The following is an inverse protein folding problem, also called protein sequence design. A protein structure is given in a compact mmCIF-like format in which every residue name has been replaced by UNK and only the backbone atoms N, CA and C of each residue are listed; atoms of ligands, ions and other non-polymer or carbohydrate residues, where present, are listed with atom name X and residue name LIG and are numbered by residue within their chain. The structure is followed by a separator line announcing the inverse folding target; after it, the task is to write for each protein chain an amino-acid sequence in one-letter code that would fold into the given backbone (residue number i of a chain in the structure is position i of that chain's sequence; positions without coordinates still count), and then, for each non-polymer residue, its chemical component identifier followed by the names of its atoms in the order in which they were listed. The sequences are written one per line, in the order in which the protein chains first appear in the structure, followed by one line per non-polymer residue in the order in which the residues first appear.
data_IF_535140676037
#
_entry.id   IF_535140676037
#
_cell.length_a   1.000
_cell.length_b   1.000
_cell.length_c   1.000
_cell.angle_alpha   90.00
_cell.angle_beta   90.00
_cell.angle_gamma   90.00
#
_symmetry.space_group_name_H-M   'P 1'
#
loop_
_entity.id
_entity.type
_entity.pdbx_description
1 polymer ?
#
# COMPACT_ATOMS: atom_id res chain seq x y z
N UNK A 1 4.87 -20.04 13.57
CA UNK A 1 5.96 -19.10 13.33
C UNK A 1 5.09 -17.92 12.99
N UNK A 2 5.16 -17.05 13.40
CA UNK A 2 4.54 -15.76 12.76
C UNK A 2 5.00 -15.17 11.65
N UNK A 3 4.28 -14.57 10.75
CA UNK A 3 4.34 -14.19 9.11
C UNK A 3 4.45 -12.56 9.89
N UNK A 4 5.91 -12.04 9.27
CA UNK A 4 6.19 -11.11 9.40
C UNK A 4 6.23 -10.21 8.17
N UNK A 5 5.82 -9.23 7.84
CA UNK A 5 5.90 -8.13 6.40
C UNK A 5 6.25 -6.52 7.08
N UNK A 6 7.51 -6.12 6.02
CA UNK A 6 7.47 -4.98 6.06
C UNK A 6 7.12 -3.77 4.94
N UNK A 7 6.04 -2.92 5.49
CA UNK A 7 5.02 -1.97 4.83
C UNK A 7 5.50 -0.36 5.25
N UNK A 8 5.85 0.15 4.02
CA UNK A 8 6.26 1.98 4.24
C UNK A 8 7.92 2.01 5.23
N UNK A 9 8.43 1.01 5.33
CA UNK A 9 9.79 0.59 6.26
C UNK A 9 9.58 -0.03 7.85
N UNK A 10 7.60 -0.22 8.13
CA UNK A 10 7.95 -0.41 9.39
C UNK A 10 7.40 -2.15 9.24
N UNK A 11 7.78 -3.03 10.31
CA UNK A 11 7.89 -3.88 10.42
C UNK A 11 6.34 -4.05 10.98
N UNK A 12 5.70 -5.17 10.65
CA UNK A 12 4.10 -5.74 11.19
C UNK A 12 4.03 -7.13 11.57
N UNK A 13 3.19 -7.70 12.08
CA UNK A 13 2.69 -9.09 12.53
C UNK A 13 1.29 -9.40 11.33
N UNK A 14 1.96 -10.15 10.29
CA UNK A 14 0.69 -10.46 9.48
C UNK A 14 -0.46 -11.25 10.59
N UNK A 15 -1.40 -10.75 10.42
CA UNK A 15 -2.50 -11.72 11.28
C UNK A 15 -3.44 -12.12 10.56
N UNK A 16 -3.79 -11.42 9.81
CA UNK A 16 -4.85 -12.43 8.16
C UNK A 16 -5.07 -11.46 7.07
N UNK A 17 -4.90 -12.69 5.93
CA UNK A 17 -5.84 -11.82 4.47
C UNK A 17 -6.75 -11.89 4.01
N UNK A 18 -7.39 -11.03 3.80
CA UNK A 18 -8.68 -10.93 3.03
C UNK A 18 -8.37 -10.74 1.20
N UNK A 19 -9.27 -10.74 0.30
CA UNK A 19 -9.27 -10.28 -0.87
C UNK A 19 -9.10 -8.91 -1.13
N UNK A 20 -9.13 -7.71 0.04
CA UNK A 20 -9.70 -6.57 -0.10
C UNK A 20 -8.79 -5.60 0.65
N UNK A 21 -8.29 -6.56 1.65
CA UNK A 21 -6.93 -6.14 2.63
C UNK A 21 -6.64 -6.89 3.69
N UNK A 22 -5.42 -6.66 4.41
CA UNK A 22 -4.53 -7.84 5.36
C UNK A 22 -4.53 -6.99 6.18
N UNK A 23 -4.92 -7.88 7.44
CA UNK A 23 -4.92 -7.57 8.94
C UNK A 23 -3.38 -7.48 9.34
N UNK A 24 -3.22 -6.68 9.87
CA UNK A 24 -1.65 -6.47 9.88
C UNK A 24 -1.58 -6.28 12.13
N UNK A 25 -0.93 -6.42 12.64
CA UNK A 25 -0.64 -5.82 14.01
C UNK A 25 1.04 -4.71 13.98
N UNK A 26 0.51 -3.79 14.15
CA UNK A 26 1.78 -2.85 14.64
C UNK A 26 2.50 -3.03 15.93
N UNK A 27 3.57 -3.39 16.00
CA UNK A 27 4.12 -3.54 17.41
C UNK A 27 4.65 -2.56 17.95
N UNK A 28 4.84 -1.13 17.87
CA UNK A 28 5.36 -0.25 18.11
C UNK A 28 4.18 0.50 18.71
N UNK A 29 2.95 0.52 18.29
CA UNK A 29 1.57 1.29 18.85
C UNK A 29 0.74 0.41 19.75
N UNK A 30 0.90 -1.19 19.57
CA UNK A 30 0.22 -1.84 19.87
C UNK A 30 -1.13 -2.38 19.48
N UNK A 31 -1.02 -1.79 18.31
CA UNK A 31 -2.95 -1.53 17.53
C UNK A 31 -2.89 -2.41 15.87
N UNK A 32 -4.07 -2.96 15.84
CA UNK A 32 -4.02 -3.66 14.31
C UNK A 32 -4.40 -2.55 13.55
N UNK A 33 -4.08 -2.95 12.57
CA UNK A 33 -4.47 -1.75 10.89
C UNK A 33 -4.83 -3.28 9.70
N UNK A 34 -5.55 -2.04 8.74
CA UNK A 34 -6.25 -2.84 7.80
C UNK A 34 -4.66 -2.22 6.75
N UNK A 35 -4.10 -3.22 5.77
CA UNK A 35 -3.08 -2.55 4.98
C UNK A 35 -4.64 -2.93 3.93
N UNK A 36 -4.44 -1.70 3.00
CA UNK A 36 -5.23 -1.84 2.05
C UNK A 36 -4.78 -1.75 0.39
N UNK A 37 -5.55 -2.48 -0.42
CA UNK A 37 -4.89 -2.87 -1.76
C UNK A 37 -5.15 -1.25 -2.47
N UNK A 38 -4.50 -0.80 -1.63
CA UNK A 38 -4.02 0.60 -2.63
C UNK A 38 -2.40 1.06 -2.08
N UNK A 39 -1.74 1.48 -3.53
CA UNK A 39 -0.60 1.84 -3.88
C UNK A 39 -0.53 3.43 -4.07
N UNK A 40 -0.29 4.42 -3.45
CA UNK A 40 -0.16 5.43 -3.96
C UNK A 40 1.54 5.52 -4.39
N UNK A 41 1.71 6.05 -5.62
CA UNK A 41 2.82 6.43 -6.55
C UNK A 41 2.83 8.04 -6.66
N UNK A 42 4.36 8.68 -6.19
CA UNK A 42 4.30 10.40 -6.97
C UNK A 42 6.01 10.51 -6.90
N UNK A 43 5.97 11.34 -7.78
CA UNK A 43 7.31 11.85 -8.44
C UNK A 43 7.61 12.84 -9.38
N UNK A 44 8.90 13.13 -9.83
CA UNK A 44 9.01 13.75 -11.31
C UNK A 44 9.81 12.88 -11.96
N UNK A 45 9.21 12.09 -12.39
CA UNK A 45 8.90 11.35 -13.83
C UNK A 45 8.01 12.45 -14.88
N UNK A 46 8.54 12.36 -16.09
CA UNK A 46 7.46 13.20 -16.89
C UNK A 46 6.25 12.52 -16.96
N UNK A 47 4.85 12.63 -16.19
CA UNK A 47 4.07 12.29 -16.03
C UNK A 47 3.40 11.76 -17.31
N UNK A 48 3.81 12.08 -18.19
CA UNK A 48 2.63 11.73 -19.70
C UNK A 48 3.94 9.84 -19.91
N UNK A 49 5.22 9.90 -19.28
CA UNK A 49 5.50 8.32 -19.41
C UNK A 49 4.88 7.19 -18.35
N UNK A 50 4.35 7.53 -17.55
CA UNK A 50 4.39 6.68 -16.17
C UNK A 50 2.85 6.57 -15.77
N UNK A 51 2.35 7.48 -16.83
CA UNK A 51 0.44 6.97 -16.66
C UNK A 51 0.12 5.82 -17.93
N UNK A 52 1.43 6.25 -19.10
CA UNK A 52 1.31 5.24 -19.93
C UNK A 52 1.57 3.97 -19.30
N UNK A 53 3.06 3.40 -19.15
CA UNK A 53 3.74 2.42 -18.10
C UNK A 53 2.49 2.14 -17.04
N UNK A 54 1.52 2.67 -16.55
CA UNK A 54 1.20 1.77 -15.68
C UNK A 54 -0.64 0.94 -16.39
N UNK A 55 -1.21 1.57 -17.38
CA UNK A 55 -2.12 1.56 -18.35
C UNK A 55 -1.89 0.48 -19.07
N UNK A 56 -1.07 0.35 -19.20
CA UNK A 56 -0.81 -0.84 -20.17
C UNK A 56 -0.87 -2.15 -19.65
N UNK A 57 -0.76 -2.30 -18.35
CA UNK A 57 -0.33 -3.48 -17.39
C UNK A 57 -2.51 -3.64 -16.95
N UNK A 58 -3.36 -3.77 -17.77
CA UNK A 58 -4.68 -4.24 -18.05
C UNK A 58 -4.96 -5.06 -16.87
N UNK A 59 -4.68 -4.75 -15.78
CA UNK A 59 -5.27 -5.68 -14.52
C UNK A 59 -5.59 -4.71 -13.30
N UNK A 60 -4.92 -3.43 -13.29
CA UNK A 60 -4.97 -2.33 -12.08
C UNK A 60 -5.78 -0.98 -12.63
N UNK A 61 -6.11 -0.54 -11.78
CA UNK A 61 -7.30 0.56 -11.86
C UNK A 61 -6.03 1.80 -11.83
N UNK A 62 -6.11 3.12 -12.18
CA UNK A 62 -4.79 3.89 -12.29
C UNK A 62 -5.78 5.67 -12.25
N UNK A 63 -5.54 6.44 -10.84
CA UNK A 63 -6.09 7.12 -10.76
C UNK A 63 -5.63 8.22 -10.13
N UNK A 64 -5.15 9.64 -11.26
CA UNK A 64 -4.36 10.81 -10.69
C UNK A 64 -5.12 11.09 -9.39
N UNK A 65 -4.32 11.50 -8.17
CA UNK A 65 -5.30 11.83 -6.88
C UNK A 65 -4.73 13.20 -6.89
N UNK A 66 -3.76 13.96 -7.28
CA UNK A 66 -2.57 15.45 -7.27
C UNK A 66 -1.92 14.99 -8.20
N UNK A 67 -1.92 16.55 -8.59
CA UNK A 67 -0.72 16.63 -9.38
C UNK A 67 0.58 15.39 -9.69
N UNK A 68 1.02 14.82 -10.42
CA UNK A 68 2.34 13.79 -10.11
C UNK A 68 1.69 13.24 -9.35
N UNK A 69 0.82 13.02 -8.85
CA UNK A 69 0.58 11.68 -7.68
C UNK A 69 -0.54 10.95 -8.23
N UNK A 70 -0.44 9.67 -8.22
CA UNK A 70 -1.34 8.45 -8.61
C UNK A 70 -1.58 7.34 -7.59
N UNK A 71 -2.64 6.90 -7.50
CA UNK A 71 -3.50 5.55 -6.36
C UNK A 71 -3.96 4.81 -7.73
N UNK A 72 -2.92 4.04 -7.02
CA UNK A 72 -3.15 2.11 -7.79
C UNK A 72 -4.10 1.81 -7.32
N UNK A 73 -4.82 0.90 -7.22
CA UNK A 73 -5.98 -0.24 -7.27
C UNK A 73 -6.29 -1.27 -7.64
N UNK A 74 -5.76 -2.12 -7.21
CA UNK A 74 -6.18 -3.81 -7.63
C UNK A 74 -6.09 -4.89 -6.75
N UNK A 75 -5.63 -6.14 -7.27
CA UNK A 75 -5.43 -7.27 -6.05
C UNK A 75 -4.10 -6.96 -5.13
N UNK A 76 -3.99 -7.52 -3.92
CA UNK A 76 -2.42 -7.22 -3.77
C UNK A 76 -1.23 -7.89 -4.06
N UNK A 77 -1.28 -8.86 -4.66
CA UNK A 77 -0.39 -9.73 -5.52
C UNK A 77 0.13 -8.86 -7.22
N UNK A 78 -1.01 -8.16 -8.11
CA UNK A 78 -0.74 -7.06 -8.86
C UNK A 78 0.20 -6.06 -8.15
N UNK A 79 -0.63 -5.39 -7.26
CA UNK A 79 0.22 -4.29 -6.68
C UNK A 79 1.81 -4.64 -5.97
N UNK A 80 1.53 -5.84 -5.49
CA UNK A 80 2.72 -5.97 -5.23
C UNK A 80 3.96 -6.06 -6.40
N UNK A 81 3.31 -6.87 -7.63
CA UNK A 81 3.84 -7.04 -8.80
C UNK A 81 4.96 -5.51 -9.05
N UNK A 82 3.44 -4.25 -9.19
CA UNK A 82 3.47 -3.17 -9.68
C UNK A 82 4.88 -2.11 -9.13
N UNK A 83 4.99 -2.17 -7.29
CA UNK A 83 5.89 -1.96 -6.04
C UNK A 83 6.94 -2.46 -6.88
N UNK A 84 7.32 -3.40 -7.38
CA UNK A 84 8.98 -4.41 -7.44
C UNK A 84 9.11 -3.15 -8.60
N UNK A 85 8.38 -3.73 -9.50
CA UNK A 85 9.10 -2.59 -10.78
C UNK A 85 8.95 -1.10 -10.75
N UNK A 86 8.52 -0.47 -10.10
CA UNK A 86 8.46 1.00 -9.84
C UNK A 86 9.49 0.98 -9.02
N UNK A 87 9.84 0.52 -7.60
CA UNK A 87 11.03 0.50 -6.89
C UNK A 87 12.59 0.45 -7.93
N UNK A 88 12.15 0.20 -9.36
CA UNK A 88 13.31 0.34 -9.95
C UNK A 88 13.67 2.20 -10.61
N UNK A 89 12.53 2.45 -10.85
CA UNK A 89 12.21 3.89 -11.12
C UNK A 89 12.62 5.12 -10.23
N UNK A 90 13.97 5.66 -10.92
CA UNK A 90 14.48 6.60 -10.26
C UNK A 90 13.86 8.04 -9.91
N UNK A 91 13.60 8.79 -8.56
CA UNK A 91 12.42 9.88 -8.23
C UNK A 91 11.10 9.51 -7.79
N UNK A 92 10.86 8.36 -7.50
CA UNK A 92 9.61 7.72 -7.27
C UNK A 92 9.41 7.43 -5.75
N UNK A 93 8.64 7.96 -5.29
CA UNK A 93 8.11 7.50 -3.98
C UNK A 93 6.97 6.72 -3.94
N UNK A 94 6.79 5.68 -3.31
CA UNK A 94 5.75 4.53 -3.15
C UNK A 94 5.24 4.94 -2.16
N UNK A 95 3.70 4.67 -1.73
CA UNK A 95 3.36 4.30 -0.11
C UNK A 95 1.94 3.60 -0.26
N UNK A 96 2.24 2.12 0.54
CA UNK A 96 0.75 0.99 0.77
C UNK A 96 0.06 2.54 1.69
N UNK A 97 -1.27 2.08 1.04
CA UNK A 97 -2.08 2.71 2.26
C UNK A 97 -2.50 1.76 3.09
N UNK A 98 -2.52 2.65 5.08
CA UNK A 98 -3.11 1.80 5.85
C UNK A 98 -3.72 2.52 6.63
N UNK A 99 -4.88 1.72 7.40
CA UNK A 99 -5.92 2.41 8.04
C UNK A 99 -6.12 1.55 9.84
N UNK A 100 -5.11 2.56 10.55
CA UNK A 100 -5.40 1.96 12.17
C UNK A 100 -6.88 1.93 12.12
N UNK A 101 -7.29 0.68 13.12
CA UNK A 101 -8.51 0.35 13.56
C UNK A 101 -8.50 1.01 14.11
N UNK A 102 -9.72 1.23 15.56
CA UNK A 102 -10.12 2.42 16.57
C UNK A 102 -9.93 1.29 17.69
N UNK A 103 -9.25 1.50 18.65
CA UNK A 103 -9.00 1.03 20.03
C UNK A 103 -9.88 1.17 20.56
N UNK A 104 -10.79 -0.28 21.08
CA UNK A 104 -11.98 -0.02 22.14
C UNK A 104 -11.39 0.80 23.07
N UNK A 105 -12.05 1.80 23.64
CA UNK A 105 -11.69 2.12 24.97
C UNK A 105 -11.45 1.03 26.07
N UNK A 106 -10.54 0.77 26.89
CA UNK A 106 -11.01 -0.12 27.83
C UNK A 106 -11.66 0.54 28.80
N UNK A 107 -12.59 -0.78 29.24
CA UNK A 107 -13.87 -0.36 30.17
C UNK A 107 -13.46 -0.16 32.00
N UNK A 108 -13.25 0.77 32.11
CA UNK A 108 -12.61 1.04 32.77
C UNK A 108 -13.21 0.19 34.09
N UNK A 109 -12.67 -0.35 34.57
CA UNK A 109 -12.28 -1.34 35.23
C UNK A 109 -12.16 -1.05 37.27
#
# INVERSE_FOLDING_TARGET
MAAFVYINGTKYRLLQRYPDHWVLYDGQIFQAVHLLNQLVVSGKTSTMSFGKYLKDNNKMTVNEIAAGTYLLTGTMAELMQAEQQLKKVNGLKLEWQIRYLPLKPAADR
#
